data_IF_057465233626
#
_entry.id   IF_057465233626
#
_cell.length_a   1.000
_cell.length_b   1.000
_cell.length_c   1.000
_cell.angle_alpha   90.00
_cell.angle_beta   90.00
_cell.angle_gamma   90.00
#
_symmetry.space_group_name_H-M   'P 1'
#
loop_
_entity.id
_entity.type
_entity.pdbx_description
1 polymer ?
#
# COMPACT_ATOMS: atom_id res chain seq x y z
N UNK A 1 14.82 4.76 18.40
CA UNK A 1 14.88 6.32 19.56
C UNK A 1 15.21 7.36 18.50
N UNK A 2 13.99 8.47 18.52
CA UNK A 2 14.32 9.26 17.72
C UNK A 2 14.70 10.88 18.69
N UNK A 3 15.62 11.37 18.99
CA UNK A 3 16.48 12.08 20.29
C UNK A 3 16.03 13.35 20.84
N UNK A 4 14.26 13.02 20.53
CA UNK A 4 13.69 14.14 21.24
C UNK A 4 12.51 13.95 22.50
N UNK A 5 12.03 12.34 23.09
CA UNK A 5 11.55 12.06 24.23
C UNK A 5 10.38 12.30 24.25
N UNK A 6 9.66 12.72 22.86
CA UNK A 6 8.13 13.09 22.68
C UNK A 6 7.58 11.43 22.25
N UNK A 7 6.70 11.22 23.18
CA UNK A 7 5.95 10.34 22.92
C UNK A 7 5.15 10.63 21.11
N UNK A 8 5.44 9.53 20.57
CA UNK A 8 5.13 9.62 19.23
C UNK A 8 3.54 8.81 19.56
N UNK A 9 2.62 9.66 19.64
CA UNK A 9 1.13 9.21 19.67
C UNK A 9 0.64 8.43 18.07
N UNK A 10 0.81 7.57 17.64
CA UNK A 10 0.34 7.05 16.22
C UNK A 10 -1.49 7.16 16.58
N UNK A 11 -1.97 8.23 15.75
CA UNK A 11 -3.61 8.09 15.71
C UNK A 11 -3.76 7.90 14.29
N UNK A 12 -4.41 6.69 13.65
CA UNK A 12 -4.36 6.32 12.83
C UNK A 12 -6.48 7.07 12.90
N UNK A 13 -6.94 6.91 11.46
CA UNK A 13 -8.29 7.44 11.40
C UNK A 13 -9.20 6.17 11.29
N UNK A 14 -8.81 5.15 11.64
CA UNK A 14 -9.76 3.63 11.61
C UNK A 14 -8.69 2.73 12.45
N UNK A 15 -9.26 1.87 13.36
CA UNK A 15 -8.70 0.67 13.72
C UNK A 15 -9.04 -0.32 12.63
N UNK A 16 -10.31 -0.09 11.94
CA UNK A 16 -10.65 -1.02 10.85
C UNK A 16 -9.15 -1.03 9.97
N UNK A 17 -8.99 -2.18 9.80
CA UNK A 17 -7.89 -2.45 8.94
C UNK A 17 -7.94 -2.99 7.65
N UNK A 18 -9.48 -3.31 7.01
CA UNK A 18 -9.47 -3.57 5.90
C UNK A 18 -10.32 -1.84 5.14
N UNK A 19 -10.49 -0.93 6.32
CA UNK A 19 -10.84 0.61 5.77
C UNK A 19 -9.71 1.57 4.89
N UNK A 20 -10.19 1.62 3.62
CA UNK A 20 -8.98 2.54 2.57
C UNK A 20 -8.28 3.61 3.31
N UNK A 21 -9.39 4.10 4.50
CA UNK A 21 -8.84 5.72 5.18
C UNK A 21 -7.08 5.47 5.97
N UNK A 22 -6.75 3.59 6.08
CA UNK A 22 -5.52 3.96 7.08
C UNK A 22 -4.61 4.29 5.36
N UNK A 23 -4.70 4.46 3.76
CA UNK A 23 -3.65 4.61 3.45
C UNK A 23 -2.76 6.09 3.22
N UNK A 24 -3.66 7.21 3.56
CA UNK A 24 -2.80 8.29 3.79
C UNK A 24 -2.13 8.60 5.27
N UNK A 25 -1.74 7.66 5.97
CA UNK A 25 -0.48 7.59 7.14
C UNK A 25 0.38 6.76 6.90
N UNK A 26 0.41 5.83 5.36
CA UNK A 26 1.48 5.52 5.13
C UNK A 26 2.85 6.10 4.62
N UNK A 27 2.35 6.88 3.56
CA UNK A 27 3.69 7.94 3.21
C UNK A 27 4.04 8.31 4.87
N UNK A 28 3.09 9.10 5.83
CA UNK A 28 4.14 9.79 7.49
C UNK A 28 4.74 8.37 7.82
N UNK A 29 3.92 7.23 7.96
CA UNK A 29 4.71 6.08 8.24
C UNK A 29 6.33 5.69 7.66
N UNK A 30 6.38 5.88 6.42
CA UNK A 30 7.03 5.51 5.57
C UNK A 30 8.47 6.73 5.99
N UNK A 31 7.99 7.82 6.01
CA UNK A 31 9.04 9.11 6.53
C UNK A 31 9.11 9.05 7.74
N UNK A 32 8.19 8.76 8.43
CA UNK A 32 8.92 9.02 10.07
C UNK A 32 9.72 7.41 10.92
N UNK A 33 9.77 6.56 9.77
CA UNK A 33 10.90 5.80 9.73
C UNK A 33 12.31 6.15 10.53
N UNK A 34 12.96 5.74 11.48
CA UNK A 34 14.10 5.63 12.08
C UNK A 34 15.45 5.80 10.72
N UNK A 35 16.34 6.14 10.83
CA UNK A 35 17.45 5.85 9.95
C UNK A 35 17.46 4.84 9.55
N UNK A 36 17.73 3.92 10.90
CA UNK A 36 18.08 2.77 10.83
C UNK A 36 16.96 1.42 10.27
N UNK A 37 15.82 1.97 10.36
CA UNK A 37 14.45 1.21 10.06
C UNK A 37 14.18 1.15 8.29
N UNK A 38 14.48 2.30 7.73
CA UNK A 38 14.27 3.40 6.66
C UNK A 38 15.66 2.39 5.44
N UNK A 39 16.67 2.47 6.29
CA UNK A 39 18.14 1.53 5.85
C UNK A 39 18.00 0.14 5.79
N UNK A 40 17.53 -0.22 6.28
CA UNK A 40 17.03 -1.87 6.63
C UNK A 40 15.85 -2.40 5.67
N UNK A 41 14.94 -1.45 5.68
CA UNK A 41 13.97 -1.76 4.75
C UNK A 41 14.12 -1.59 2.96
N UNK A 42 15.23 -0.73 3.15
CA UNK A 42 15.94 -0.49 1.80
C UNK A 42 16.94 -1.65 0.91
N UNK A 43 17.83 -1.97 1.92
CA UNK A 43 18.65 -3.43 2.01
C UNK A 43 17.78 -4.58 1.83
N UNK A 44 16.46 -4.41 2.02
CA UNK A 44 15.81 -6.15 2.08
C UNK A 44 15.46 -5.52 0.78
N UNK A 45 14.71 -4.55 0.07
CA UNK A 45 14.17 -4.60 -0.95
C UNK A 45 15.35 -4.85 -2.28
N UNK A 46 16.59 -3.78 -1.98
CA UNK A 46 17.47 -4.46 -2.55
C UNK A 46 18.24 -5.72 -2.86
N UNK A 47 18.04 -6.47 -1.82
CA UNK A 47 18.34 -7.75 -1.84
C UNK A 47 17.00 -8.92 -2.05
N UNK A 48 15.91 -8.37 -2.87
CA UNK A 48 15.11 -9.64 -3.92
C UNK A 48 15.70 -9.84 -4.83
N UNK A 49 15.47 -11.55 -4.88
CA UNK A 49 15.96 -12.27 -5.69
C UNK A 49 17.53 -12.34 -5.15
N UNK A 50 17.83 -12.45 -4.32
CA UNK A 50 18.96 -12.82 -3.32
C UNK A 50 18.69 -14.26 -2.88
N UNK A 51 19.47 -14.67 -2.66
CA UNK A 51 19.17 -16.32 -1.31
C UNK A 51 19.16 -16.12 -0.24
N UNK A 52 19.26 -14.63 0.34
CA UNK A 52 19.12 -14.28 1.48
C UNK A 52 17.92 -13.41 2.02
N UNK A 53 17.15 -14.45 2.60
CA UNK A 53 15.91 -13.73 3.05
C UNK A 53 16.16 -12.84 4.23
N UNK A 54 15.63 -11.71 4.32
CA UNK A 54 15.41 -10.49 5.56
C UNK A 54 14.64 -10.58 6.67
N UNK A 55 14.40 -10.94 7.80
CA UNK A 55 13.74 -10.73 8.88
C UNK A 55 13.45 -9.93 9.07
N UNK A 56 12.53 -8.96 9.86
CA UNK A 56 11.98 -7.72 10.15
C UNK A 56 11.47 -8.37 12.05
N UNK A 57 12.64 -7.75 12.81
CA UNK A 57 11.92 -7.20 14.30
C UNK A 57 11.67 -6.25 14.20
N UNK A 58 10.39 -5.34 14.57
CA UNK A 58 9.79 -4.52 15.38
C UNK A 58 9.09 -4.53 16.45
N UNK A 59 9.20 -3.56 17.59
CA UNK A 59 7.79 -3.63 18.40
C UNK A 59 6.70 -2.75 18.01
N UNK A 60 5.18 -3.59 18.93
CA UNK A 60 4.02 -3.46 18.36
C UNK A 60 3.76 -1.97 18.46
N UNK A 61 4.53 -0.90 19.42
CA UNK A 61 3.97 0.68 19.36
C UNK A 61 5.03 1.13 18.43
N UNK A 62 5.95 0.63 17.83
CA UNK A 62 7.18 1.63 17.06
C UNK A 62 6.31 2.03 15.55
N UNK A 63 7.22 3.44 14.41
CA UNK A 63 6.70 3.17 13.69
C UNK A 63 6.73 2.52 12.54
N UNK A 64 7.84 1.30 12.85
CA UNK A 64 8.13 0.32 12.08
C UNK A 64 7.04 -0.63 12.07
N UNK A 65 6.84 -0.87 13.30
CA UNK A 65 5.88 -1.75 13.98
C UNK A 65 4.24 -1.81 13.08
N UNK A 66 3.96 -0.09 13.56
CA UNK A 66 3.01 0.00 12.60
C UNK A 66 2.79 0.09 10.97
N UNK A 67 4.12 -0.09 10.47
CA UNK A 67 4.06 0.56 9.15
C UNK A 67 4.28 -1.20 8.78
N UNK A 68 4.93 -2.18 9.17
CA UNK A 68 4.63 -3.49 8.56
C UNK A 68 3.60 -3.97 8.79
N UNK A 69 2.54 -3.87 10.04
CA UNK A 69 1.47 -4.50 10.00
C UNK A 69 0.66 -3.94 9.02
N UNK A 70 0.52 -2.86 8.72
CA UNK A 70 0.06 -2.39 7.43
C UNK A 70 0.39 -3.15 6.27
N UNK A 71 1.82 -3.46 6.14
CA UNK A 71 2.24 -4.33 4.73
C UNK A 71 1.73 -5.35 5.20
N UNK A 72 1.84 -6.01 6.13
CA UNK A 72 0.92 -7.23 6.03
C UNK A 72 -0.81 -7.62 5.86
N UNK A 73 -1.37 -6.14 6.18
CA UNK A 73 -2.71 -6.14 5.60
C UNK A 73 -2.84 -5.94 4.04
N UNK A 74 -1.34 -5.26 3.24
CA UNK A 74 -1.40 -5.38 1.46
C UNK A 74 -1.34 -6.81 1.77
N UNK A 75 -0.96 -8.06 2.13
CA UNK A 75 -0.33 -9.24 1.55
C UNK A 75 1.21 -8.87 1.55
N UNK A 76 2.08 -7.79 1.60
CA UNK A 76 3.38 -7.73 1.52
C UNK A 76 4.18 -8.44 2.72
N UNK A 77 3.96 -8.35 3.40
CA UNK A 77 4.55 -9.16 4.96
C UNK A 77 3.67 -10.20 5.29
N UNK A 78 4.12 -11.14 6.28
CA UNK A 78 3.83 -12.51 6.99
C UNK A 78 4.34 -12.19 8.38
N UNK A 79 3.64 -12.53 9.41
CA UNK A 79 4.33 -12.77 10.64
C UNK A 79 5.34 -14.18 10.59
N UNK A 80 6.72 -14.25 11.09
CA UNK A 80 7.18 -15.68 11.82
C UNK A 80 6.58 -15.84 13.00
N UNK A 81 5.82 -17.24 12.83
CA UNK A 81 5.42 -18.07 14.24
C UNK A 81 6.36 -18.69 14.78
N UNK A 82 7.76 -18.55 14.37
CA UNK A 82 8.50 -19.61 15.13
C UNK A 82 9.91 -18.55 15.99
N UNK A 83 9.92 -17.76 15.46
CA UNK A 83 11.66 -16.87 15.21
C UNK A 83 11.87 -16.24 16.88
N UNK A 84 11.02 -16.28 17.72
CA UNK A 84 11.22 -15.37 18.77
C UNK A 84 11.66 -16.57 20.40
N UNK A 85 12.41 -15.94 21.27
CA UNK A 85 12.79 -16.53 22.29
C UNK A 85 11.64 -15.96 23.15
N UNK A 86 11.39 -16.54 23.93
CA UNK A 86 10.00 -17.00 25.07
C UNK A 86 10.39 -15.48 25.85
N UNK A 87 11.78 -14.99 26.57
CA UNK A 87 11.57 -13.51 26.69
C UNK A 87 11.44 -12.16 25.78
N UNK A 88 11.78 -12.53 24.84
CA UNK A 88 10.93 -11.31 23.72
C UNK A 88 9.85 -11.41 23.09
N UNK A 89 8.85 -12.65 23.86
CA UNK A 89 7.70 -13.13 22.95
C UNK A 89 6.47 -12.11 23.63
N UNK A 90 5.88 -11.32 22.81
CA UNK A 90 5.06 -10.60 23.09
C UNK A 90 5.76 -8.92 22.95
N UNK A 91 6.77 -8.59 23.06
CA UNK A 91 7.59 -7.29 22.83
C UNK A 91 7.82 -6.94 21.25
N UNK A 92 8.66 -8.21 20.73
CA UNK A 92 8.91 -7.87 19.20
C UNK A 92 7.88 -8.68 17.95
N UNK A 93 7.46 -8.49 17.00
CA UNK A 93 6.74 -9.02 16.04
C UNK A 93 7.95 -9.44 15.01
N UNK A 94 8.03 -10.43 14.47
CA UNK A 94 9.15 -10.71 13.27
C UNK A 94 8.07 -11.18 12.08
N UNK A 95 7.86 -10.34 11.20
CA UNK A 95 8.08 -10.30 9.62
C UNK A 95 8.99 -10.69 8.37
N UNK A 96 8.56 -11.07 7.65
CA UNK A 96 9.14 -11.20 6.25
C UNK A 96 8.39 -10.61 5.22
N UNK A 97 8.94 -10.43 3.64
CA UNK A 97 8.03 -10.43 2.28
C UNK A 97 7.56 -11.43 2.17
N UNK A 98 6.54 -11.71 2.12
CA UNK A 98 5.64 -12.83 0.76
C UNK A 98 6.40 -12.71 -0.14
N UNK A 99 6.29 -13.56 -1.24
CA UNK A 99 6.50 -13.52 -2.32
C UNK A 99 5.69 -12.17 -3.14
N UNK A 100 4.54 -12.11 -2.73
CA UNK A 100 3.36 -10.77 -3.33
C UNK A 100 3.98 -9.42 -3.14
N UNK A 101 4.89 -9.59 -2.00
CA UNK A 101 5.46 -8.28 -1.50
C UNK A 101 7.10 -8.41 -2.15
N UNK A 102 7.75 -8.89 -2.23
CA UNK A 102 8.71 -9.03 -3.14
C UNK A 102 8.29 -8.63 -4.51
N UNK A 103 7.38 -8.77 -5.19
CA UNK A 103 7.03 -8.25 -6.25
C UNK A 103 6.39 -6.58 -6.20
N UNK A 104 5.90 -6.13 -4.91
CA UNK A 104 5.38 -4.80 -5.10
C UNK A 104 5.52 -3.83 -4.63
N UNK A 105 6.56 -4.74 -3.31
CA UNK A 105 7.18 -3.46 -2.53
C UNK A 105 8.38 -2.30 -2.58
N UNK A 106 8.81 -2.43 -3.71
CA UNK A 106 9.46 -1.60 -4.36
C UNK A 106 8.60 -0.82 -4.64
N UNK A 107 7.12 -0.34 -5.98
CA UNK A 107 6.55 -0.05 -6.53
C UNK A 107 5.81 1.33 -4.91
N UNK A 108 5.63 0.29 -3.77
CA UNK A 108 4.90 0.75 -2.69
C UNK A 108 5.86 2.27 -2.08
N UNK A 109 6.77 1.60 -1.69
CA UNK A 109 8.13 2.63 -1.24
C UNK A 109 8.40 3.81 -2.34
N UNK A 110 8.36 3.55 -3.58
CA UNK A 110 8.36 4.60 -4.69
C UNK A 110 7.23 5.82 -4.81
N UNK A 111 5.81 4.76 -4.45
CA UNK A 111 4.44 5.59 -4.38
C UNK A 111 4.21 6.64 -3.07
N UNK A 112 4.61 5.80 -2.11
CA UNK A 112 4.39 6.78 -0.47
C UNK A 112 5.73 8.00 -0.92
N UNK A 113 7.07 7.35 -1.47
CA UNK A 113 7.79 9.05 -1.41
C UNK A 113 7.22 9.93 -2.49
N UNK A 114 7.11 9.78 -3.51
CA UNK A 114 6.11 10.54 -4.29
C UNK A 114 4.83 11.30 -3.71
N UNK A 115 3.65 10.42 -3.11
CA UNK A 115 2.62 10.89 -2.74
C UNK A 115 2.93 12.00 -1.65
N UNK A 116 4.20 11.92 -0.45
CA UNK A 116 4.39 13.09 0.32
C UNK A 116 4.83 14.24 -0.64
N UNK A 117 5.90 14.13 -1.41
CA UNK A 117 6.25 15.45 -2.43
C UNK A 117 4.90 15.95 -2.86
N UNK A 118 3.44 14.95 -4.02
CA UNK A 118 2.98 16.04 -4.41
C UNK A 118 1.53 16.21 -3.40
N UNK A 119 1.64 16.11 -1.87
CA UNK A 119 0.57 16.30 -1.45
C UNK A 119 1.00 17.47 -0.40
N UNK A 120 2.36 17.94 -0.69
CA UNK A 120 3.15 18.69 0.32
C UNK A 120 2.77 18.56 1.16
N UNK A 121 3.27 17.52 2.33
CA UNK A 121 2.38 17.19 3.46
C UNK A 121 0.86 17.14 3.81
N UNK A 122 -0.03 18.04 2.55
CA UNK A 122 -1.29 17.96 3.15
C UNK A 122 -1.96 16.81 2.74
N UNK A 123 -2.43 16.04 3.80
CA UNK A 123 -3.08 14.79 3.84
C UNK A 123 -4.31 15.24 3.13
N UNK A 124 -5.19 15.67 3.21
CA UNK A 124 -6.68 16.27 3.17
C UNK A 124 -7.26 15.34 1.67
N UNK A 125 -6.25 15.78 0.78
CA UNK A 125 -6.79 15.65 -0.56
C UNK A 125 -6.88 14.11 -0.38
N UNK A 126 -6.07 13.23 0.07
CA UNK A 126 -6.25 11.87 0.35
C UNK A 126 -6.90 11.06 1.11
N UNK A 127 -7.33 11.72 2.07
CA UNK A 127 -8.43 11.43 3.21
C UNK A 127 -9.47 11.61 2.29
N UNK A 128 -9.73 12.56 1.79
CA UNK A 128 -10.80 12.68 0.48
C UNK A 128 -11.02 12.20 -0.24
N UNK A 129 -9.94 11.78 -0.81
CA UNK A 129 -9.90 10.30 -1.79
C UNK A 129 -10.30 9.38 -1.42
N UNK A 130 -9.47 8.58 -0.55
CA UNK A 130 -9.85 7.56 0.65
C UNK A 130 -11.27 7.12 0.72
N UNK A 131 -12.43 8.25 0.95
CA UNK A 131 -13.78 8.50 1.45
C UNK A 131 -14.00 8.35 0.16
N UNK A 132 -13.99 8.87 -1.03
CA UNK A 132 -14.79 8.90 -2.12
C UNK A 132 -14.46 7.19 -3.08
N UNK A 133 -13.12 6.67 -2.99
CA UNK A 133 -12.87 5.24 -3.35
C UNK A 133 -13.76 4.54 -2.47
N UNK A 134 -13.49 4.70 -1.39
CA UNK A 134 -14.87 3.69 -0.27
C UNK A 134 -15.91 3.35 -0.60
N UNK A 135 -16.68 4.80 -1.05
CA UNK A 135 -18.05 4.74 -1.72
C UNK A 135 -18.07 3.98 -2.89
N UNK A 136 -16.96 3.19 -3.69
CA UNK A 136 -16.77 2.10 -4.73
C UNK A 136 -16.75 0.76 -4.87
N UNK A 137 -16.58 0.61 -2.83
CA UNK A 137 -16.50 -1.07 -2.72
C UNK A 137 -17.51 -1.48 -3.52
N UNK A 138 -18.49 -1.06 -3.64
CA UNK A 138 -20.27 -1.96 -4.12
C UNK A 138 -19.50 -2.21 -6.02
N UNK A 139 -18.96 -1.68 -6.17
CA UNK A 139 -18.51 -1.50 -7.81
C UNK A 139 -16.90 -2.66 -8.08
N UNK A 140 -16.30 -3.10 -6.57
CA UNK A 140 -15.55 -3.81 -6.84
C UNK A 140 -15.83 -5.35 -6.62
N UNK A 141 -16.81 -5.22 -5.29
CA UNK A 141 -17.17 -6.38 -4.92
C UNK A 141 -17.98 -7.55 -6.07
N UNK A 142 -18.19 -7.06 -7.06
CA UNK A 142 -18.36 -8.13 -7.99
C UNK A 142 -17.80 -8.13 -8.99
N UNK A 143 -16.46 -7.91 -8.99
CA UNK A 143 -15.30 -8.63 -9.81
C UNK A 143 -14.53 -9.35 -9.54
N UNK A 144 -14.28 -10.26 -10.31
CA UNK A 144 -13.66 -11.31 -9.99
C UNK A 144 -11.82 -11.24 -9.92
N UNK A 145 -11.43 -11.89 -9.24
CA UNK A 145 -9.92 -11.52 -8.89
C UNK A 145 -8.74 -10.96 -9.65
N UNK A 146 -8.90 -11.97 -10.88
CA UNK A 146 -8.50 -11.24 -12.41
C UNK A 146 -8.76 -10.14 -12.65
N UNK A 147 -9.78 -9.74 -12.68
CA UNK A 147 -10.04 -8.09 -12.90
C UNK A 147 -9.23 -7.27 -12.31
N UNK A 148 -9.57 -8.04 -10.99
CA UNK A 148 -8.69 -6.69 -10.07
C UNK A 148 -6.94 -6.76 -10.45
N UNK A 149 -6.68 -8.06 -10.62
CA UNK A 149 -5.05 -8.05 -10.87
C UNK A 149 -5.15 -7.06 -11.97
N UNK A 150 -6.01 -7.03 -13.09
CA UNK A 150 -5.76 -6.59 -14.17
C UNK A 150 -5.95 -4.98 -13.77
N UNK A 151 -6.65 -4.26 -13.39
CA UNK A 151 -6.93 -3.54 -12.79
C UNK A 151 -5.63 -2.31 -11.90
N UNK A 152 -5.13 -3.63 -11.17
CA UNK A 152 -3.59 -2.99 -10.21
C UNK A 152 -2.79 -3.29 -11.01
N UNK A 153 -3.19 -4.12 -11.93
CA UNK A 153 -1.83 -3.52 -13.51
C UNK A 153 -1.90 -2.53 -14.06
N UNK A 154 -2.82 -2.23 -14.44
CA UNK A 154 -3.22 -0.94 -15.32
C UNK A 154 -2.64 0.54 -14.61
N UNK A 155 -3.15 0.29 -13.52
CA UNK A 155 -3.09 1.54 -12.63
C UNK A 155 -1.36 1.64 -12.06
N UNK A 156 -0.91 0.52 -12.58
CA UNK A 156 0.42 0.35 -11.76
C UNK A 156 1.21 1.42 -12.63
N UNK A 157 1.04 1.59 -13.66
CA UNK A 157 2.22 2.65 -15.27
C UNK A 157 1.58 3.45 -15.66
N UNK A 158 1.51 5.31 -15.50
CA UNK A 158 0.28 6.15 -16.19
C UNK A 158 0.39 6.01 -17.71
N UNK A 159 1.53 5.34 -18.21
CA UNK A 159 1.76 5.09 -19.55
C UNK A 159 0.77 4.06 -20.04
N UNK A 160 0.33 2.98 -19.48
CA UNK A 160 -0.61 1.74 -19.61
C UNK A 160 -1.69 2.76 -20.24
N UNK A 161 -2.25 2.09 -20.89
CA UNK A 161 -3.96 2.89 -21.53
C UNK A 161 -4.50 1.46 -22.34
N UNK A 162 -5.96 1.78 -21.89
CA UNK A 162 -7.09 0.75 -22.48
C UNK A 162 -7.79 1.55 -23.75
N UNK A 163 -8.42 0.74 -24.60
CA UNK A 163 -9.29 1.14 -25.43
C UNK A 163 -10.57 0.67 -25.24
N UNK A 164 -11.28 1.82 -25.15
CA UNK A 164 -12.84 1.36 -24.58
C UNK A 164 -13.68 1.82 -25.48
N UNK A 165 -14.34 1.10 -26.17
CA UNK A 165 -15.43 1.88 -27.23
C UNK A 165 -16.69 2.17 -26.22
N UNK A 166 -17.14 1.60 -25.05
CA UNK A 166 -18.23 2.18 -24.24
C UNK A 166 -17.53 2.04 -23.10
N UNK A 167 -17.13 2.86 -21.98
CA UNK A 167 -16.69 2.63 -20.76
C UNK A 167 -17.58 2.66 -19.95
N UNK A 168 -17.18 1.50 -19.22
CA UNK A 168 -18.30 0.94 -17.96
C UNK A 168 -18.86 2.10 -17.07
N UNK A 169 -19.45 2.34 -15.93
CA UNK A 169 -19.44 3.08 -15.07
C UNK A 169 -18.73 3.49 -14.22
N UNK A 170 -17.96 2.19 -14.29
CA UNK A 170 -16.35 2.06 -12.94
C UNK A 170 -15.63 2.66 -13.60
N UNK A 171 -15.34 3.34 -14.91
CA UNK A 171 -14.06 4.08 -15.46
C UNK A 171 -14.96 5.35 -15.56
N UNK A 172 -16.26 5.93 -15.54
CA UNK A 172 -16.76 7.15 -15.53
C UNK A 172 -16.50 7.80 -14.21
N UNK A 173 -16.30 6.97 -13.16
CA UNK A 173 -16.92 7.33 -11.53
C UNK A 173 -15.20 7.83 -11.08
N UNK A 174 -14.70 6.37 -12.07
CA UNK A 174 -12.70 6.59 -11.95
C UNK A 174 -12.28 8.28 -12.39
N UNK A 175 -13.32 8.60 -13.78
CA UNK A 175 -12.83 9.42 -14.17
C UNK A 175 -13.13 11.00 -13.48
N UNK A 176 -14.48 10.43 -12.97
CA UNK A 176 -15.15 11.86 -11.55
C UNK A 176 -14.19 12.17 -10.58
N UNK A 177 -13.65 10.72 -9.99
CA UNK A 177 -12.21 10.92 -9.01
C UNK A 177 -11.28 11.40 -9.69
N UNK A 178 -10.60 11.91 -10.62
CA UNK A 178 -9.62 12.13 -11.35
C UNK A 178 -8.50 11.13 -11.20
N UNK A 179 -8.76 9.84 -11.45
CA UNK A 179 -7.68 8.89 -10.98
C UNK A 179 -7.53 7.61 -12.74
N UNK A 180 -8.45 8.77 -13.53
CA UNK A 180 -8.03 8.39 -15.23
C UNK A 180 -8.27 9.41 -16.06
N UNK A 181 -7.75 10.03 -16.81
CA UNK A 181 -8.11 10.41 -17.81
C UNK A 181 -7.86 9.64 -18.92
N UNK A 182 -9.42 10.77 -19.86
CA UNK A 182 -9.86 10.02 -20.88
C UNK A 182 -9.01 11.00 -22.23
N UNK A 183 -8.59 10.15 -23.65
CA UNK A 183 -8.09 10.72 -24.62
C UNK A 183 -9.36 10.98 -25.69
N UNK A 184 -9.02 11.72 -26.73
CA UNK A 184 -9.91 12.40 -27.79
C UNK A 184 -9.92 11.33 -28.68
N UNK A 185 -8.89 10.04 -28.64
CA UNK A 185 -8.78 8.83 -28.91
C UNK A 185 -9.57 7.47 -28.80
N UNK A 186 -10.45 8.02 -27.24
CA UNK A 186 -10.83 6.63 -26.76
C UNK A 186 -10.15 5.94 -26.14
N UNK A 187 -8.99 6.25 -25.52
CA UNK A 187 -7.65 5.89 -24.89
C UNK A 187 -8.52 6.11 -23.49
N UNK A 188 -8.09 5.26 -22.38
CA UNK A 188 -8.27 5.98 -20.92
C UNK A 188 -6.89 5.51 -20.50
N UNK A 189 -6.08 6.51 -19.84
CA UNK A 189 -4.77 6.39 -18.68
C UNK A 189 -5.23 6.86 -17.31
N UNK A 190 -4.58 5.88 -16.68
CA UNK A 190 -4.12 6.21 -15.16
C UNK A 190 -3.92 7.89 -14.89
N UNK A 191 -4.36 8.57 -14.52
CA UNK A 191 -3.74 9.67 -14.02
C UNK A 191 -2.77 9.43 -13.12
N UNK A 192 -1.56 10.44 -12.91
CA UNK A 192 -0.44 10.18 -12.03
C UNK A 192 -0.70 9.88 -10.37
N UNK A 193 -1.91 10.60 -9.94
CA UNK A 193 -2.59 10.10 -9.00
C UNK A 193 -3.28 8.95 -9.09
N UNK A 194 -3.78 8.33 -10.13
CA UNK A 194 -4.24 7.30 -10.13
C UNK A 194 -3.39 6.29 -9.68
N UNK A 195 -2.41 6.43 -10.53
CA UNK A 195 -0.91 5.29 -10.61
C UNK A 195 -0.06 5.17 -9.25
N UNK A 196 -0.56 6.56 -8.91
CA UNK A 196 0.32 6.31 -6.64
C UNK A 196 -0.77 5.79 -6.00
N UNK A 197 -2.06 5.68 -6.08
CA UNK A 197 -2.95 5.49 -5.38
C UNK A 197 -3.04 4.06 -5.10
N UNK A 198 -4.18 4.10 -6.07
CA UNK A 198 -5.55 2.58 -6.70
C UNK A 198 -4.60 1.69 -7.21
N UNK A 199 -3.29 1.38 -7.23
CA UNK A 199 -2.76 -0.30 -7.05
C UNK A 199 -2.92 -1.01 -5.33
N UNK A 200 -2.48 -0.23 -4.77
CA UNK A 200 -2.45 -0.58 -3.37
C UNK A 200 -3.78 -0.13 -2.75
N UNK A 201 -5.09 -0.02 -2.75
CA UNK A 201 -5.82 -0.10 -3.28
C UNK A 201 -7.01 -1.33 -3.44
N UNK A 202 -6.36 -1.31 -4.56
CA UNK A 202 -6.99 -3.06 -4.77
C UNK A 202 -6.40 -3.84 -4.23
N UNK A 203 -4.46 -4.11 -3.76
CA UNK A 203 -3.63 -5.24 -2.91
C UNK A 203 -4.84 -5.02 -1.41
N UNK A 204 -5.26 -4.33 -0.91
CA UNK A 204 -6.18 -4.05 0.42
C UNK A 204 -7.67 -5.08 -0.39
N UNK A 205 -8.04 -5.19 -1.12
CA UNK A 205 -9.36 -5.95 -2.15
C UNK A 205 -8.74 -7.51 -1.89
N UNK A 206 -7.69 -7.48 -3.07
CA UNK A 206 -7.27 -8.66 -3.49
C UNK A 206 -6.80 -9.39 -1.82
N UNK A 207 -5.62 -8.93 -1.22
CA UNK A 207 -5.19 -9.58 0.20
C UNK A 207 -6.68 -10.15 1.00
N UNK A 208 -7.46 -9.42 1.27
CA UNK A 208 -9.11 -9.54 1.73
C UNK A 208 -9.58 -10.60 1.33
N UNK A 209 -9.59 -11.01 -0.26
CA UNK A 209 -10.28 -11.87 -0.77
C UNK A 209 -9.66 -13.27 -1.05
N UNK A 210 -8.17 -12.96 -0.56
CA UNK A 210 -7.31 -13.98 -0.51
C UNK A 210 -6.43 -14.66 -1.65
N UNK A 211 -7.05 -13.48 -2.22
CA UNK A 211 -6.24 -13.31 -4.08
C UNK A 211 -5.11 -12.87 -4.32
N UNK A 212 -4.02 -13.01 -2.93
CA UNK A 212 -2.56 -13.12 -3.34
C UNK A 212 -1.85 -14.12 -2.51
N UNK A 213 -1.23 -14.57 -3.65
CA UNK A 213 -0.73 -16.20 -3.03
C UNK A 213 0.30 -15.77 -1.65
N UNK A 214 0.03 -16.63 -0.99
CA UNK A 214 1.18 -16.59 0.46
C UNK A 214 1.90 -18.27 -0.22
N UNK A 215 3.14 -18.12 -0.44
CA UNK A 215 4.56 -18.69 -0.78
C UNK A 215 5.46 -18.00 0.02
#
# INVERSE_FOLDING_TARGET
MNGTGDEITIRTETDDIRSPMWWPDTSFLLHALSEGDASALMAAINMIGSDQEMVFASGQNTVSGELYARLEHLGYMAMEEDALPEDVQGLLVMRRFTDYGKKHVSDFTIAQKMQMEECGGDRSSLETFCEKFADLDDHHRGLPPETLHGFRYFFSDPRHAVEVQNPSNLYELYRILGIVDYTDTGLIHPTRFGALNVPFLFDLILHSRGAIARH
#
